data_IF_422664295402
#
_entry.id   IF_422664295402
#
_cell.length_a   1.000
_cell.length_b   1.000
_cell.length_c   1.000
_cell.angle_alpha   90.00
_cell.angle_beta   90.00
_cell.angle_gamma   90.00
#
_symmetry.space_group_name_H-M   'P 1'
#
loop_
_entity.id
_entity.type
_entity.pdbx_description
1 polymer ?
#
# COMPACT_ATOMS: atom_id res chain seq x y z
N UNK A 1 11.03 -14.61 1.74
CA UNK A 1 10.66 -16.24 1.64
C UNK A 1 8.84 -15.62 1.04
N UNK A 2 8.63 -16.81 0.40
CA UNK A 2 7.24 -16.76 -0.27
C UNK A 2 6.57 -17.80 0.04
N UNK A 3 5.01 -17.35 0.32
CA UNK A 3 4.25 -18.48 0.63
C UNK A 3 3.15 -18.45 -0.10
N UNK A 4 2.60 -19.72 -0.72
CA UNK A 4 1.72 -19.96 -1.33
C UNK A 4 0.65 -20.40 -0.95
N UNK A 5 -0.79 -20.16 -1.63
CA UNK A 5 -1.80 -20.40 -1.82
C UNK A 5 -2.77 -20.43 -2.51
N UNK A 6 -4.16 -21.07 -2.43
CA UNK A 6 -5.26 -21.37 -3.95
C UNK A 6 -5.46 -20.04 -4.94
N UNK A 7 -5.60 -19.36 -4.13
CA UNK A 7 -5.53 -17.36 -4.63
C UNK A 7 -4.98 -16.69 -3.84
N UNK A 8 -3.90 -16.37 -3.39
CA UNK A 8 -3.17 -15.77 -2.61
C UNK A 8 -1.73 -16.27 -2.34
N UNK A 9 -0.61 -15.44 -2.85
CA UNK A 9 0.85 -15.64 -2.70
C UNK A 9 1.33 -14.26 -1.96
N UNK A 10 2.08 -14.71 -0.86
CA UNK A 10 2.40 -13.61 0.14
C UNK A 10 3.47 -13.70 0.12
N UNK A 11 4.68 -12.61 -0.45
CA UNK A 11 6.02 -12.96 0.12
C UNK A 11 6.11 -11.42 1.65
N UNK A 12 6.95 -12.37 2.32
CA UNK A 12 7.81 -11.59 2.94
C UNK A 12 9.42 -10.88 3.06
N UNK A 13 9.48 -10.24 2.30
CA UNK A 13 10.91 -9.00 1.77
C UNK A 13 11.93 -8.28 2.57
N UNK A 14 12.70 -8.37 2.53
CA UNK A 14 13.69 -7.10 3.21
C UNK A 14 14.12 -6.31 3.13
N UNK A 15 14.27 -5.36 3.08
CA UNK A 15 14.84 -3.93 3.21
C UNK A 15 15.83 -4.39 3.24
N UNK A 16 17.01 -3.22 2.23
CA UNK A 16 18.16 -3.50 2.41
C UNK A 16 18.66 -2.73 3.12
N UNK A 17 18.20 -1.48 3.51
CA UNK A 17 18.87 -0.52 3.95
C UNK A 17 18.99 -0.81 5.47
N UNK A 18 17.69 -1.77 5.86
CA UNK A 18 17.81 -2.11 7.41
C UNK A 18 17.11 -2.92 8.18
N UNK A 19 17.24 -3.99 7.33
CA UNK A 19 16.85 -5.92 7.09
C UNK A 19 15.26 -5.92 7.80
N UNK A 20 15.00 -4.17 7.27
CA UNK A 20 13.30 -4.57 7.86
C UNK A 20 12.50 -5.48 7.08
N UNK A 21 11.16 -6.16 7.80
CA UNK A 21 10.90 -6.26 6.87
C UNK A 21 8.96 -6.18 6.81
N UNK A 22 8.96 -6.24 5.30
CA UNK A 22 7.63 -6.01 4.80
C UNK A 22 6.57 -7.07 4.22
N UNK A 23 5.23 -7.23 3.88
CA UNK A 23 4.40 -8.10 3.45
C UNK A 23 4.47 -7.40 2.32
N UNK A 24 4.29 -8.34 1.12
CA UNK A 24 3.10 -8.41 -0.08
C UNK A 24 2.28 -8.70 -0.56
N UNK A 25 1.01 -9.05 -1.04
CA UNK A 25 0.25 -10.12 -1.69
C UNK A 25 -0.09 -10.00 -3.01
N UNK A 26 0.20 -11.05 -3.69
CA UNK A 26 -0.20 -10.88 -4.92
C UNK A 26 -1.71 -11.95 -4.90
N UNK A 27 -2.82 -11.01 -5.29
CA UNK A 27 -3.88 -11.90 -4.75
C UNK A 27 -4.60 -11.66 -6.73
N UNK A 28 -4.95 -12.96 -6.96
CA UNK A 28 -5.72 -13.76 -8.02
C UNK A 28 -6.99 -14.17 -8.11
N UNK A 29 -8.11 -12.98 -8.67
CA UNK A 29 -9.44 -12.98 -8.76
C UNK A 29 -9.60 -13.80 -9.93
N UNK A 30 -10.91 -14.35 -10.22
CA UNK A 30 -11.60 -14.81 -11.46
C UNK A 30 -10.73 -14.11 -12.40
N UNK A 31 -10.62 -12.92 -12.99
CA UNK A 31 -10.35 -11.67 -14.40
C UNK A 31 -9.28 -10.90 -14.00
N UNK A 32 -8.58 -10.85 -12.65
CA UNK A 32 -7.82 -10.05 -12.67
C UNK A 32 -6.50 -10.48 -11.79
N UNK A 33 -5.20 -9.42 -11.56
CA UNK A 33 -4.72 -10.07 -10.47
C UNK A 33 -4.72 -8.64 -10.06
N UNK A 34 -4.22 -8.47 -8.67
CA UNK A 34 -4.22 -7.53 -7.87
C UNK A 34 -3.13 -7.58 -6.63
N UNK A 35 -2.42 -6.93 -6.59
CA UNK A 35 -1.02 -6.85 -5.65
C UNK A 35 -1.26 -5.70 -4.71
N UNK A 36 -1.32 -6.08 -3.39
CA UNK A 36 -1.29 -5.61 -1.73
C UNK A 36 0.23 -4.99 -1.54
N UNK A 37 0.14 -4.07 -1.57
CA UNK A 37 1.89 -3.42 -1.35
C UNK A 37 1.73 -2.45 0.11
N UNK A 38 3.05 -2.61 0.66
CA UNK A 38 3.33 -1.90 2.25
C UNK A 38 4.14 -0.37 1.60
N UNK A 39 3.66 0.37 2.34
CA UNK A 39 3.81 1.76 2.11
C UNK A 39 5.16 2.49 3.50
N UNK A 40 5.05 1.75 4.31
CA UNK A 40 5.71 1.76 5.89
C UNK A 40 6.57 0.57 6.27
N UNK A 41 7.23 0.93 7.39
CA UNK A 41 8.12 -0.45 8.12
C UNK A 41 6.66 -0.33 9.25
N UNK A 42 5.76 -0.89 9.53
CA UNK A 42 5.18 -0.68 10.72
C UNK A 42 4.13 0.41 10.28
N UNK A 43 3.23 1.14 11.26
CA UNK A 43 2.34 1.89 11.13
C UNK A 43 1.78 2.60 12.21
N UNK A 44 1.86 4.02 12.03
CA UNK A 44 2.27 4.95 13.44
C UNK A 44 0.36 4.88 13.85
N UNK A 45 -1.06 4.65 13.09
CA UNK A 45 -1.92 5.30 13.33
C UNK A 45 -2.72 3.95 14.46
N UNK A 46 -2.12 2.99 14.88
CA UNK A 46 -2.40 2.34 15.89
C UNK A 46 -4.10 1.92 15.88
N UNK A 47 -4.61 1.03 14.94
CA UNK A 47 -5.92 1.07 14.45
C UNK A 47 -5.97 -0.40 15.63
N UNK A 48 -6.96 -0.15 16.52
CA UNK A 48 -7.26 -1.56 17.40
C UNK A 48 -7.26 -2.77 16.41
N UNK A 49 -7.97 -3.03 15.52
CA UNK A 49 -8.06 -4.22 14.80
C UNK A 49 -7.17 -4.55 14.32
N UNK A 50 -5.78 -3.58 13.63
CA UNK A 50 -4.88 -4.14 13.03
C UNK A 50 -3.68 -4.43 13.86
N UNK A 51 -3.44 -5.39 12.88
CA UNK A 51 -1.85 -6.11 13.82
C UNK A 51 -0.59 -4.98 13.35
N UNK A 52 -0.48 -4.37 12.08
CA UNK A 52 0.47 -3.70 11.74
C UNK A 52 0.84 -2.43 12.92
N UNK A 53 -0.96 -1.84 13.14
CA UNK A 53 -0.54 -0.87 14.45
C UNK A 53 0.28 -1.34 15.12
N UNK A 54 -0.38 -2.29 15.73
CA UNK A 54 0.35 -2.75 17.28
C UNK A 54 1.70 -2.73 17.20
N UNK A 55 2.34 -3.17 16.06
CA UNK A 55 3.89 -2.91 16.27
C UNK A 55 4.49 -1.30 15.87
N UNK A 56 3.78 -0.67 15.45
CA UNK A 56 4.14 1.02 15.44
C UNK A 56 5.05 1.11 14.36
N UNK A 57 5.22 2.46 14.47
CA UNK A 57 5.94 2.91 13.17
C UNK A 57 7.49 2.55 13.40
N UNK A 58 8.20 1.95 12.35
CA UNK A 58 9.57 2.03 12.45
C UNK A 58 10.27 3.06 11.38
N UNK A 59 9.44 3.32 10.33
CA UNK A 59 10.26 4.02 9.06
C UNK A 59 9.25 4.38 8.13
N UNK A 60 9.49 5.14 7.34
CA UNK A 60 8.70 5.54 6.16
C UNK A 60 9.53 4.57 5.09
N UNK A 61 9.22 3.80 4.18
CA UNK A 61 9.69 3.27 3.21
C UNK A 61 10.09 4.13 1.96
N UNK A 62 11.06 4.12 1.34
CA UNK A 62 11.46 4.95 0.07
C UNK A 62 10.82 4.43 -1.26
N UNK A 63 10.70 5.45 -1.87
CA UNK A 63 9.36 5.16 -3.19
C UNK A 63 10.33 3.59 -3.95
N UNK A 64 11.48 3.29 -3.90
CA UNK A 64 12.26 2.35 -4.99
C UNK A 64 11.52 1.03 -3.85
N UNK A 65 11.98 1.46 -2.66
CA UNK A 65 11.41 0.08 -1.74
C UNK A 65 9.82 -0.04 -2.03
N UNK A 66 8.87 0.91 -2.08
CA UNK A 66 7.99 0.37 -2.53
C UNK A 66 7.40 -0.12 -3.78
N UNK A 67 7.89 0.37 -4.74
CA UNK A 67 8.02 0.02 -6.12
C UNK A 67 8.21 -1.46 -6.31
N UNK A 68 9.36 -1.89 -5.30
CA UNK A 68 10.09 -2.87 -5.55
C UNK A 68 9.09 -4.58 -5.34
N UNK A 69 8.23 -3.92 -4.29
CA UNK A 69 7.34 -5.13 -3.61
C UNK A 69 6.57 -5.33 -5.60
N UNK A 70 6.14 -4.56 -5.96
CA UNK A 70 5.73 -4.74 -7.97
C UNK A 70 6.76 -5.50 -8.70
N UNK A 71 7.86 -4.99 -8.57
CA UNK A 71 8.74 -5.46 -9.40
C UNK A 71 9.50 -6.83 -9.24
N UNK A 72 9.62 -7.50 -8.37
CA UNK A 72 9.31 -8.86 -7.03
C UNK A 72 8.35 -9.64 -7.79
N UNK A 73 7.13 -9.53 -8.04
CA UNK A 73 6.15 -10.58 -8.62
C UNK A 73 6.12 -10.43 -10.18
N UNK A 74 6.77 -8.70 -10.73
CA UNK A 74 6.84 -9.05 -12.32
C UNK A 74 7.95 -9.67 -12.83
N UNK A 75 8.82 -9.89 -11.90
CA UNK A 75 10.45 -11.03 -12.40
C UNK A 75 10.08 -11.98 -12.12
N UNK A 76 8.94 -12.44 -11.67
CA UNK A 76 8.40 -13.95 -11.52
C UNK A 76 7.10 -14.18 -12.25
N UNK A 77 7.06 -12.97 -13.53
CA UNK A 77 6.17 -13.65 -14.81
C UNK A 77 4.67 -13.10 -14.26
N UNK A 78 4.75 -12.68 -12.84
CA UNK A 78 2.88 -12.36 -13.01
C UNK A 78 2.62 -10.97 -13.80
N UNK A 79 1.37 -11.22 -14.57
CA UNK A 79 0.89 -10.45 -14.96
C UNK A 79 -0.07 -9.62 -13.95
N UNK A 80 0.62 -8.68 -13.77
CA UNK A 80 -0.49 -7.45 -12.70
C UNK A 80 -1.55 -6.44 -13.36
N UNK A 81 -2.70 -6.52 -12.83
CA UNK A 81 -3.57 -5.74 -13.08
C UNK A 81 -4.10 -4.35 -12.31
N UNK A 82 -4.02 -4.46 -11.35
CA UNK A 82 -3.86 -3.18 -10.16
C UNK A 82 -3.01 -3.45 -8.97
N UNK A 83 -2.59 -2.05 -8.55
CA UNK A 83 -1.64 -2.67 -7.22
C UNK A 83 -2.97 -1.40 -6.36
N UNK A 84 -3.42 -2.05 -4.99
CA UNK A 84 -3.29 -1.73 -3.83
C UNK A 84 -2.54 -1.61 -2.75
N UNK A 85 -2.23 0.01 -2.28
CA UNK A 85 -1.66 0.10 -0.94
C UNK A 85 -2.40 -0.25 0.17
N UNK A 86 -2.66 -1.19 0.55
CA UNK A 86 -3.37 -2.02 1.52
C UNK A 86 -2.38 -2.38 2.53
N UNK A 87 -0.86 -2.63 2.15
CA UNK A 87 -0.21 -3.60 3.26
C UNK A 87 0.30 -3.21 4.14
N UNK A 88 1.25 -3.11 4.92
CA UNK A 88 1.73 -1.95 6.33
C UNK A 88 2.04 -0.47 5.95
N UNK A 89 0.82 -0.09 6.81
CA UNK A 89 1.49 1.54 6.55
C UNK A 89 -0.04 2.53 6.58
N UNK A 90 -0.25 3.55 6.68
CA UNK A 90 -0.72 4.59 6.02
C UNK A 90 0.25 5.65 4.46
N UNK A 91 -0.64 4.99 3.56
CA UNK A 91 -0.08 5.44 2.84
C UNK A 91 0.04 6.65 2.20
N UNK A 92 -0.77 7.67 2.80
CA UNK A 92 -1.06 9.38 2.66
C UNK A 92 -0.07 9.81 3.66
N UNK A 93 0.78 9.46 4.63
CA UNK A 93 1.57 9.53 6.03
C UNK A 93 3.24 9.71 5.41
N UNK A 94 3.16 8.56 4.29
CA UNK A 94 4.14 8.68 3.62
C UNK A 94 4.29 9.84 2.60
N UNK A 95 5.72 10.68 2.83
CA UNK A 95 6.22 11.46 1.74
C UNK A 95 6.24 11.41 0.34
N UNK A 96 6.77 9.76 0.24
CA UNK A 96 7.38 9.35 -0.83
C UNK A 96 6.04 8.46 -1.90
N UNK A 97 5.09 8.61 -1.21
CA UNK A 97 4.37 7.91 -1.80
C UNK A 97 3.61 8.78 -3.20
N UNK A 98 3.97 9.56 -3.57
CA UNK A 98 3.46 10.29 -4.68
C UNK A 98 5.20 9.66 -5.59
N UNK A 99 6.02 10.18 -5.30
CA UNK A 99 7.31 9.68 -6.06
C UNK A 99 7.27 8.39 -6.13
N UNK A 100 6.67 7.23 -5.65
CA UNK A 100 6.51 5.74 -5.70
C UNK A 100 4.99 5.70 -7.15
N UNK A 101 4.10 6.67 -7.28
CA UNK A 101 2.97 6.74 -8.10
C UNK A 101 3.47 7.14 -9.20
N UNK A 102 4.04 8.12 -9.50
CA UNK A 102 5.04 8.76 -10.48
C UNK A 102 5.74 7.62 -11.11
N UNK A 103 6.56 6.93 -10.57
CA UNK A 103 7.60 5.37 -10.73
C UNK A 103 6.40 4.23 -11.58
N UNK A 104 5.16 4.17 -10.80
CA UNK A 104 4.41 2.78 -10.97
C UNK A 104 3.51 3.58 -12.24
N UNK A 105 3.41 4.62 -12.90
CA UNK A 105 2.50 5.30 -13.69
C UNK A 105 3.28 5.96 -14.95
N UNK A 106 4.88 5.68 -14.58
CA UNK A 106 5.24 6.84 -16.00
C UNK A 106 5.52 5.36 -16.87
N UNK A 107 5.34 5.60 -18.19
CA UNK A 107 5.31 5.07 -19.73
C UNK A 107 6.80 4.52 -19.71
N UNK A 108 7.76 4.75 -19.42
CA UNK A 108 8.62 4.70 -19.69
C UNK A 108 9.27 3.68 -18.59
N UNK A 109 8.68 3.38 -17.16
CA UNK A 109 9.33 2.72 -16.61
C UNK A 109 8.26 1.17 -16.28
N UNK A 110 7.08 1.32 -15.17
CA UNK A 110 6.26 0.46 -15.14
C UNK A 110 4.95 0.35 -16.27
N UNK A 111 4.70 1.53 -16.35
CA UNK A 111 3.48 1.72 -17.16
C UNK A 111 2.11 1.34 -16.97
N UNK A 112 1.86 1.28 -15.62
CA UNK A 112 0.54 1.16 -15.08
C UNK A 112 -0.63 2.22 -15.26
N UNK A 113 -1.70 2.33 -15.68
CA UNK A 113 -2.79 3.07 -15.44
C UNK A 113 -2.90 3.30 -14.50
N UNK A 114 -2.87 4.82 -13.76
CA UNK A 114 -3.26 5.85 -12.52
C UNK A 114 -4.73 4.91 -12.27
N UNK A 115 -5.56 4.66 -13.16
CA UNK A 115 -6.91 3.93 -12.95
C UNK A 115 -6.95 2.60 -11.86
N UNK A 116 -5.53 1.85 -12.26
CA UNK A 116 -4.87 0.58 -11.44
C UNK A 116 -4.76 0.49 -10.50
N UNK A 117 -4.13 1.97 -9.68
CA UNK A 117 -3.81 2.08 -8.40
C UNK A 117 -5.06 2.35 -7.51
N UNK A 118 -5.00 2.16 -6.34
CA UNK A 118 -6.44 2.28 -5.30
C UNK A 118 -5.17 2.61 -3.87
N UNK A 119 -5.11 3.88 -3.49
CA UNK A 119 -5.00 4.47 -1.95
C UNK A 119 -5.89 4.14 -1.44
N UNK A 120 -5.57 3.49 -0.17
CA UNK A 120 -6.41 3.67 0.76
C UNK A 120 -5.91 4.22 2.13
N UNK A 121 -6.62 4.93 3.08
CA UNK A 121 -6.37 5.83 3.86
C UNK A 121 -7.36 6.16 4.99
N UNK A 122 -6.90 6.11 5.86
CA UNK A 122 -7.32 5.85 7.15
C UNK A 122 -8.26 7.79 7.65
N UNK A 123 -7.69 8.85 6.92
CA UNK A 123 -8.47 10.05 6.83
C UNK A 123 -7.35 11.08 6.96
N UNK A 124 -6.16 10.65 6.21
CA UNK A 124 -4.89 12.01 6.34
C UNK A 124 -5.27 12.99 4.94
N UNK A 125 -5.98 14.06 5.96
CA UNK A 125 -6.55 14.88 4.94
C UNK A 125 -5.72 15.83 3.84
N UNK A 126 -4.33 16.26 4.52
CA UNK A 126 -3.41 16.75 3.47
C UNK A 126 -2.71 15.90 2.24
N UNK A 127 -2.65 14.78 2.59
CA UNK A 127 -2.50 13.57 1.75
C UNK A 127 -3.42 13.52 0.20
N UNK A 128 -5.44 13.53 0.81
CA UNK A 128 -5.95 13.42 0.03
C UNK A 128 -6.02 14.61 -0.86
N UNK A 129 -5.89 15.70 -0.09
CA UNK A 129 -6.43 16.80 -1.17
C UNK A 129 -4.71 16.66 -2.56
N UNK A 130 -3.57 16.89 -2.08
CA UNK A 130 -2.29 16.29 -3.06
C UNK A 130 -2.74 15.12 -4.07
N UNK A 131 -3.13 14.09 -3.13
CA UNK A 131 -3.81 12.70 -4.31
C UNK A 131 -5.05 13.54 -5.53
N UNK A 132 -6.02 14.10 -5.12
CA UNK A 132 -7.06 14.12 -5.99
C UNK A 132 -6.11 15.70 -6.96
N UNK A 133 -5.21 16.54 -6.28
CA UNK A 133 -4.74 17.20 -7.19
C UNK A 133 -3.68 16.41 -8.26
N UNK A 134 -2.45 16.03 -7.88
CA UNK A 134 -1.75 15.76 -8.33
C UNK A 134 -2.14 14.26 -8.96
N UNK A 135 -2.59 13.26 -9.17
CA UNK A 135 -3.46 11.69 -9.31
C UNK A 135 -4.62 11.80 -9.03
N UNK A 136 -5.49 12.69 -10.12
CA UNK A 136 -7.20 12.85 -10.10
C UNK A 136 -7.65 11.35 -10.73
N UNK A 137 -6.94 10.69 -11.14
CA UNK A 137 -7.15 9.18 -11.65
C UNK A 137 -6.74 7.80 -10.65
N UNK A 138 -6.09 7.97 -9.78
CA UNK A 138 -5.74 7.16 -8.71
C UNK A 138 -7.25 6.94 -7.89
N UNK A 139 -7.63 5.52 -7.92
CA UNK A 139 -8.53 5.45 -6.63
C UNK A 139 -8.25 5.44 -5.35
N UNK A 140 -9.56 6.77 -4.09
CA UNK A 140 -9.19 6.44 -2.98
C UNK A 140 -10.23 5.92 -2.37
N UNK A 141 -9.91 4.77 -1.81
CA UNK A 141 -10.56 4.13 -0.56
C UNK A 141 -10.46 5.04 0.79
N UNK A 142 -11.28 4.60 1.45
CA UNK A 142 -11.26 5.16 3.11
C UNK A 142 -11.98 3.98 3.69
N UNK A 143 -11.14 4.28 4.74
CA UNK A 143 -10.87 3.54 5.97
C UNK A 143 -11.78 3.55 7.35
N UNK A 144 -13.19 3.99 6.67
CA UNK A 144 -14.08 4.51 7.39
C UNK A 144 -14.10 3.84 9.15
N UNK A 145 -14.79 2.47 8.97
CA UNK A 145 -14.59 1.40 10.40
C UNK A 145 -15.54 2.01 10.90
N UNK A 146 -16.46 3.08 11.30
CA UNK A 146 -17.99 2.92 12.03
C UNK A 146 -18.45 4.78 11.21
N UNK A 147 -19.92 4.48 11.80
CA UNK A 147 -20.29 5.76 11.07
C UNK A 147 -20.66 6.62 13.05
N UNK A 148 -20.62 5.81 13.44
CA UNK A 148 -20.19 7.36 14.88
C UNK A 148 -18.86 7.37 15.73
N UNK A 149 -18.96 8.81 15.28
CA UNK A 149 -17.22 9.72 15.18
C UNK A 149 -16.83 8.84 16.84
N UNK A 150 -17.61 8.59 17.96
CA UNK A 150 -16.90 8.41 19.02
C UNK A 150 -16.61 6.66 18.96
N UNK A 151 -16.95 6.08 18.50
CA UNK A 151 -16.54 4.38 18.17
C UNK A 151 -15.54 4.48 16.88
N UNK A 152 -15.52 5.25 16.02
CA UNK A 152 -14.53 5.62 15.19
C UNK A 152 -13.14 5.98 15.66
N UNK A 153 -13.09 7.01 16.70
CA UNK A 153 -11.76 7.21 17.36
C UNK A 153 -11.27 6.32 18.46
N UNK A 154 -12.25 5.20 18.98
CA UNK A 154 -11.54 4.07 19.86
C UNK A 154 -11.36 3.11 18.66
N UNK A 155 -11.66 2.98 17.55
CA UNK A 155 -10.92 1.63 16.61
C UNK A 155 -9.80 2.29 15.80
N UNK A 156 -9.97 4.05 15.27
CA UNK A 156 -8.81 4.34 14.32
C UNK A 156 -8.84 5.80 14.92
N UNK A 157 -7.91 5.88 15.92
CA UNK A 157 -7.44 6.73 16.37
C UNK A 157 -6.09 7.96 15.67
N UNK A 158 -6.83 8.82 15.37
CA UNK A 158 -6.37 10.42 14.58
C UNK A 158 -6.31 11.32 15.00
#
# INVERSE_FOLDING_TARGET
DLVEGDHAQKALLRCFRDDARVEAVSLQFHNHRSLCISSQVGCAFQCAFCATGKVGLKRQMDADEITDQVLFFLQRGQKVDGVSFMGMGEPLANPRIFDALRILTSPDLYGFSSRRMNISTVGVIPGILKLTEDFPQVNLAFSLHSPFPEERNRLVPL
#
